data_IF_464235901741
#
_entry.id   IF_464235901741
#
_cell.length_a   1.000
_cell.length_b   1.000
_cell.length_c   1.000
_cell.angle_alpha   90.00
_cell.angle_beta   90.00
_cell.angle_gamma   90.00
#
_symmetry.space_group_name_H-M   'P 1'
#
loop_
_entity.id
_entity.type
_entity.pdbx_description
1 polymer ?
#
# COMPACT_ATOMS: atom_id res chain seq x y z
N UNK A 1 -5.68 -18.71 -3.82
CA UNK A 1 -5.36 -18.97 -5.17
C UNK A 1 -4.77 -20.43 -5.68
N UNK A 2 -5.40 -21.07 -6.64
CA UNK A 2 -4.63 -21.93 -7.58
C UNK A 2 -4.06 -21.05 -8.60
N UNK A 3 -4.21 -20.08 -9.12
CA UNK A 3 -3.26 -19.47 -10.17
C UNK A 3 -2.97 -18.24 -9.86
N UNK A 4 -1.77 -17.95 -10.43
CA UNK A 4 -0.95 -16.90 -10.16
C UNK A 4 -2.20 -15.53 -10.03
N UNK A 5 -1.79 -14.57 -8.97
CA UNK A 5 -2.80 -13.25 -9.57
C UNK A 5 -1.56 -12.25 -9.62
N UNK A 6 -2.28 -10.82 -9.16
CA UNK A 6 -1.40 -9.64 -9.24
C UNK A 6 -1.95 -8.77 -8.03
N UNK A 7 -1.19 -8.39 -6.70
CA UNK A 7 -1.83 -7.78 -5.77
C UNK A 7 -1.38 -5.90 -6.17
N UNK A 8 -2.36 -5.50 -6.10
CA UNK A 8 -2.37 -3.98 -6.38
C UNK A 8 -2.65 -3.44 -4.80
N UNK A 9 -1.45 -2.74 -4.08
CA UNK A 9 -1.78 -1.90 -2.73
C UNK A 9 -1.20 -0.33 -2.85
N UNK A 10 -1.56 0.30 -1.96
CA UNK A 10 -1.67 1.55 -1.81
C UNK A 10 -1.98 2.38 -0.72
N UNK A 11 -1.82 3.89 -0.39
CA UNK A 11 -2.21 4.02 0.87
C UNK A 11 -3.08 4.97 0.55
N UNK A 12 -4.34 5.58 1.50
CA UNK A 12 -5.11 6.48 1.21
C UNK A 12 -5.20 7.44 2.89
N UNK A 13 -5.40 8.60 2.23
CA UNK A 13 -5.63 9.84 3.47
C UNK A 13 -6.92 9.94 4.38
N UNK A 14 -7.08 10.24 4.96
CA UNK A 14 -8.35 10.17 5.59
C UNK A 14 -10.02 10.27 4.43
N UNK A 15 -9.54 11.13 3.90
CA UNK A 15 -11.01 11.16 2.96
C UNK A 15 -10.76 10.09 1.86
N UNK A 16 -9.86 9.60 1.64
CA UNK A 16 -10.25 8.48 0.58
C UNK A 16 -9.34 8.51 -0.31
N UNK A 17 -8.50 9.43 -0.47
CA UNK A 17 -7.81 9.88 -1.49
C UNK A 17 -6.25 9.30 -1.97
N UNK A 18 -6.02 8.72 -2.79
CA UNK A 18 -4.70 7.99 -2.81
C UNK A 18 -3.39 8.71 -2.79
N UNK A 19 -2.24 8.66 -1.74
CA UNK A 19 -1.30 9.10 -1.67
C UNK A 19 0.04 8.19 -2.12
N UNK A 20 1.09 9.02 -2.42
CA UNK A 20 2.38 8.55 -2.13
C UNK A 20 3.26 9.07 -1.28
N UNK A 21 3.20 10.22 -0.44
CA UNK A 21 3.41 10.81 0.19
C UNK A 21 3.02 11.57 1.23
N UNK A 22 3.10 11.08 2.91
CA UNK A 22 4.19 11.17 3.62
C UNK A 22 4.36 9.56 3.44
N UNK A 23 3.39 8.68 3.35
CA UNK A 23 3.78 7.37 3.10
C UNK A 23 3.87 6.71 1.54
N UNK A 24 4.62 5.70 1.37
CA UNK A 24 4.23 5.34 -0.02
C UNK A 24 4.79 3.67 0.22
N UNK A 25 3.82 2.88 -0.83
CA UNK A 25 4.28 1.53 -1.04
C UNK A 25 5.59 1.36 -1.78
N UNK A 26 6.38 0.45 -1.10
CA UNK A 26 6.78 0.12 -1.79
C UNK A 26 6.28 -1.81 -3.14
N UNK A 27 6.90 -1.09 -4.13
CA UNK A 27 5.89 -2.18 -4.92
C UNK A 27 4.91 -2.11 -4.92
N UNK A 28 4.34 -1.59 -5.78
CA UNK A 28 2.66 -1.34 -5.75
C UNK A 28 2.12 -2.46 -5.94
N UNK A 29 2.57 -2.71 -7.30
CA UNK A 29 2.10 -4.11 -7.90
C UNK A 29 2.79 -5.38 -8.05
N UNK A 30 2.61 -6.41 -7.61
CA UNK A 30 3.57 -7.61 -7.04
C UNK A 30 2.59 -8.75 -7.90
N UNK A 31 3.00 -9.74 -8.19
CA UNK A 31 2.72 -11.18 -8.76
C UNK A 31 2.72 -12.04 -7.58
N UNK A 32 2.10 -12.92 -6.86
CA UNK A 32 1.56 -13.07 -6.25
C UNK A 32 1.55 -14.74 -7.25
N UNK A 33 2.10 -15.60 -6.67
CA UNK A 33 2.39 -17.16 -7.40
C UNK A 33 1.65 -17.90 -7.04
N UNK A 34 0.84 -18.75 -7.18
CA UNK A 34 0.06 -19.70 -6.29
C UNK A 34 0.82 -20.61 -5.33
N UNK A 35 0.06 -20.47 -4.13
CA UNK A 35 0.68 -21.00 -3.02
C UNK A 35 1.89 -20.11 -2.76
N UNK A 36 2.15 -19.09 -2.79
CA UNK A 36 3.02 -18.25 -2.45
C UNK A 36 2.47 -17.06 -1.80
N UNK A 37 3.17 -16.76 -0.37
CA UNK A 37 3.14 -15.46 0.21
C UNK A 37 3.56 -14.23 -0.35
N UNK A 38 2.88 -13.04 -0.29
CA UNK A 38 3.61 -11.95 -0.81
C UNK A 38 4.34 -11.00 0.67
N UNK A 39 4.86 -9.83 0.25
CA UNK A 39 4.98 -8.71 1.05
C UNK A 39 4.85 -7.34 0.66
N UNK A 40 4.58 -6.16 1.16
CA UNK A 40 3.75 -5.62 1.20
C UNK A 40 4.71 -4.40 2.03
N UNK A 41 6.12 -3.93 1.71
CA UNK A 41 6.76 -2.92 2.35
C UNK A 41 5.93 -1.44 2.23
N UNK A 42 5.95 -0.51 3.45
CA UNK A 42 5.91 0.95 3.26
C UNK A 42 6.59 1.55 3.59
N UNK A 43 7.33 2.65 3.39
CA UNK A 43 8.35 3.38 3.58
C UNK A 43 8.00 5.07 3.50
N UNK A 44 8.53 5.54 4.96
CA UNK A 44 7.94 7.33 5.28
C UNK A 44 8.99 7.79 4.29
N UNK A 45 8.42 9.19 3.49
CA UNK A 45 8.83 9.46 2.64
C UNK A 45 9.50 11.12 3.62
N UNK A 46 10.30 12.03 3.40
CA UNK A 46 10.66 12.80 3.94
C UNK A 46 9.85 13.75 4.57
N UNK A 47 9.29 14.00 3.50
CA UNK A 47 7.85 15.11 4.58
C UNK A 47 6.82 14.60 5.63
N UNK A 48 7.52 13.18 6.35
CA UNK A 48 6.53 12.61 6.88
C UNK A 48 6.95 13.73 8.41
N UNK A 49 8.22 14.02 8.15
CA UNK A 49 8.28 15.05 9.57
C UNK A 49 7.70 16.39 9.94
N UNK A 50 6.97 16.44 8.86
CA UNK A 50 5.67 17.36 8.62
C UNK A 50 4.63 16.97 9.01
N UNK A 51 4.80 16.06 9.83
CA UNK A 51 3.19 15.68 10.23
C UNK A 51 2.86 16.32 11.33
N UNK A 52 1.66 16.37 12.22
CA UNK A 52 1.65 17.19 13.61
C UNK A 52 2.15 16.33 14.54
N UNK A 53 2.97 17.09 15.74
CA UNK A 53 3.55 15.74 16.32
C UNK A 53 2.55 15.99 17.89
N UNK A 54 1.48 16.95 17.67
CA UNK A 54 0.50 16.66 18.84
C UNK A 54 -0.84 16.38 18.68
N UNK A 55 -0.95 15.65 17.76
CA UNK A 55 -2.40 14.85 17.15
C UNK A 55 -1.75 13.37 16.31
N UNK A 56 -2.98 12.68 16.48
CA UNK A 56 -2.69 11.52 15.58
C UNK A 56 -2.79 11.87 13.85
N UNK A 57 -2.26 11.19 12.98
CA UNK A 57 -2.26 11.41 12.05
C UNK A 57 -2.96 10.24 11.35
N UNK A 58 -4.07 9.85 10.57
CA UNK A 58 -4.47 8.46 10.26
C UNK A 58 -4.43 8.01 8.78
N UNK A 59 -3.75 6.77 8.24
CA UNK A 59 -3.89 6.11 6.84
C UNK A 59 -4.36 4.94 6.52
N UNK A 60 -4.68 4.71 5.87
CA UNK A 60 -5.61 3.67 5.10
C UNK A 60 -4.64 2.93 4.38
N UNK A 61 -4.56 1.24 4.43
CA UNK A 61 -3.82 0.48 3.98
C UNK A 61 -4.44 -0.53 3.33
N UNK A 62 -4.64 -0.37 1.57
CA UNK A 62 -5.45 -1.03 0.88
C UNK A 62 -4.94 -2.31 -0.18
N UNK A 63 -5.12 -3.20 -0.15
CA UNK A 63 -5.03 -3.77 -1.60
C UNK A 63 -6.10 -5.00 -2.12
N UNK A 64 -5.45 -5.24 -3.76
CA UNK A 64 -6.62 -5.16 -4.25
C UNK A 64 -5.77 -6.14 -5.09
N UNK A 65 -6.82 -7.27 -5.06
CA UNK A 65 -6.46 -8.88 -6.16
C UNK A 65 -7.02 -8.37 -7.57
N UNK A 66 -5.99 -8.32 -8.46
CA UNK A 66 -6.17 -8.71 -10.14
C UNK A 66 -6.27 -9.85 -10.59
N UNK A 67 -7.03 -11.04 -11.01
CA UNK A 67 -6.71 -11.68 -11.09
C UNK A 67 -6.80 -12.18 -12.74
N UNK A 68 -6.08 -12.77 -13.28
CA UNK A 68 -5.42 -13.49 -14.69
C UNK A 68 -7.08 -13.66 -15.53
N UNK A 69 -7.28 -12.84 -16.71
CA UNK A 69 -8.71 -13.81 -17.41
C UNK A 69 -8.31 -14.74 -18.08
#
# INVERSE_FOLDING_TARGET
PKLPYLAQSWIEDEKGNKISSPLTVLAPVQRIDSMMNGQVKVQGMPDINKLPADRESLFYFNVREITPK
#
